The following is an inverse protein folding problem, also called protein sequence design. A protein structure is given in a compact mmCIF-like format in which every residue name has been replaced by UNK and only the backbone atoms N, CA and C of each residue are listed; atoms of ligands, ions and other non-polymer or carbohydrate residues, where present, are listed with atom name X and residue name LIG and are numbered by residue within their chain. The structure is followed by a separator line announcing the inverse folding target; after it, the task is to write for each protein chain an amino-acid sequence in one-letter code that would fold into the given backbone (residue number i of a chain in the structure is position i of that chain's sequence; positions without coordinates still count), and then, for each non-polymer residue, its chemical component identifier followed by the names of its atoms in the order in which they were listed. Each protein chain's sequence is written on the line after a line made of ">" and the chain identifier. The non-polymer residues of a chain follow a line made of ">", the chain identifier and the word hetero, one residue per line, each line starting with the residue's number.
data_IF_212826041788
#
_entry.id   IF_212826041788
#
_cell.length_a   1.000
_cell.length_b   1.000
_cell.length_c   1.000
_cell.angle_alpha   90.00
_cell.angle_beta   90.00
_cell.angle_gamma   90.00
#
_symmetry.space_group_name_H-M   'P 1'
#
loop_
_entity.id
_entity.type
_entity.pdbx_description
1 polymer ?
#
# COMPACT_ATOMS: atom_id res chain seq x y z
N UNK A 1 -14.36 6.22 -6.75
CA UNK A 1 -13.72 6.78 -5.54
C UNK A 1 -12.42 6.05 -5.27
N UNK A 2 -11.49 6.72 -4.65
CA UNK A 2 -10.26 6.13 -4.27
C UNK A 2 -10.33 5.67 -2.82
N UNK A 3 -10.08 4.42 -2.60
CA UNK A 3 -10.12 3.87 -1.28
C UNK A 3 -8.78 3.26 -0.95
N UNK A 4 -8.24 3.63 0.16
CA UNK A 4 -6.94 3.13 0.58
C UNK A 4 -7.08 2.20 1.75
N UNK A 5 -6.64 1.00 1.56
CA UNK A 5 -6.65 -0.03 2.57
C UNK A 5 -5.20 -0.41 2.85
N UNK A 6 -4.82 -0.56 4.10
CA UNK A 6 -3.42 -0.83 4.42
C UNK A 6 -3.01 -2.22 4.01
N UNK A 7 -1.79 -2.32 3.60
CA UNK A 7 -1.20 -3.55 3.22
C UNK A 7 -0.87 -4.34 4.50
N UNK A 8 -1.65 -5.36 4.75
CA UNK A 8 -1.54 -6.13 5.97
C UNK A 8 -0.28 -6.99 5.97
N UNK A 9 0.01 -7.61 4.84
CA UNK A 9 1.17 -8.52 4.75
C UNK A 9 2.46 -7.75 4.45
N UNK A 10 2.38 -6.44 4.50
CA UNK A 10 3.53 -5.57 4.25
C UNK A 10 4.45 -5.59 5.46
N UNK A 11 5.73 -5.41 5.21
CA UNK A 11 6.71 -5.42 6.25
C UNK A 11 7.61 -4.21 6.13
N UNK A 12 8.02 -3.69 7.25
CA UNK A 12 8.84 -2.50 7.28
C UNK A 12 8.00 -1.26 7.08
N UNK A 13 8.62 -0.10 6.89
CA UNK A 13 7.91 1.11 6.58
C UNK A 13 7.71 1.26 5.07
N UNK A 14 6.86 2.17 4.66
CA UNK A 14 6.55 2.37 3.25
C UNK A 14 7.62 3.24 2.54
N UNK A 15 8.77 3.46 3.22
CA UNK A 15 9.87 4.27 2.68
C UNK A 15 10.30 3.77 1.32
N UNK A 16 10.55 2.48 1.23
CA UNK A 16 10.86 1.90 -0.04
C UNK A 16 9.55 1.63 -0.74
N UNK A 17 9.19 2.53 -1.62
CA UNK A 17 7.89 2.48 -2.28
C UNK A 17 7.77 1.28 -3.20
N UNK A 18 8.91 0.76 -3.63
CA UNK A 18 8.97 -0.43 -4.46
C UNK A 18 8.29 -1.60 -3.73
N UNK A 19 8.60 -1.73 -2.44
CA UNK A 19 8.06 -2.81 -1.62
C UNK A 19 6.57 -2.60 -1.41
N UNK A 20 6.19 -1.34 -1.31
CA UNK A 20 4.80 -0.94 -1.15
C UNK A 20 4.01 -1.31 -2.42
N UNK A 21 4.54 -0.90 -3.57
CA UNK A 21 3.94 -1.16 -4.87
C UNK A 21 3.87 -2.65 -5.15
N UNK A 22 4.97 -3.35 -4.89
CA UNK A 22 5.03 -4.81 -5.11
C UNK A 22 3.96 -5.55 -4.34
N UNK A 23 3.83 -5.26 -3.05
CA UNK A 23 2.81 -5.91 -2.23
C UNK A 23 1.41 -5.56 -2.74
N UNK A 24 1.17 -4.30 -2.97
CA UNK A 24 -0.10 -3.86 -3.45
C UNK A 24 -0.48 -4.43 -4.81
N UNK A 25 0.46 -4.49 -5.74
CA UNK A 25 0.14 -4.98 -7.07
C UNK A 25 -0.07 -6.50 -7.03
N UNK A 26 0.70 -7.20 -6.19
CA UNK A 26 0.55 -8.64 -6.06
C UNK A 26 -0.77 -9.01 -5.39
N UNK A 27 -1.23 -8.17 -4.44
CA UNK A 27 -2.51 -8.40 -3.79
C UNK A 27 -3.69 -7.98 -4.68
N UNK A 28 -3.40 -7.42 -5.85
CA UNK A 28 -4.43 -7.09 -6.82
C UNK A 28 -4.91 -5.66 -6.77
N UNK A 29 -4.03 -4.76 -6.40
CA UNK A 29 -4.36 -3.36 -6.31
C UNK A 29 -3.58 -2.55 -7.33
N UNK A 30 -4.11 -1.38 -7.76
CA UNK A 30 -3.42 -0.50 -8.72
C UNK A 30 -2.06 0.01 -8.20
N UNK A 31 -2.05 0.56 -7.00
CA UNK A 31 -0.82 1.08 -6.48
C UNK A 31 -0.84 1.18 -4.99
N UNK A 32 0.33 1.36 -4.42
CA UNK A 32 0.45 1.49 -2.99
C UNK A 32 1.06 2.81 -2.65
N UNK A 33 0.51 3.47 -1.67
CA UNK A 33 0.98 4.79 -1.27
C UNK A 33 1.13 4.82 0.25
N UNK A 34 1.68 5.86 0.78
CA UNK A 34 1.80 6.02 2.22
C UNK A 34 0.58 6.74 2.77
N UNK A 35 0.03 6.23 3.85
CA UNK A 35 -1.16 6.84 4.48
C UNK A 35 -1.23 6.56 6.01
N UNK A 36 -0.38 5.71 6.52
CA UNK A 36 -0.42 5.37 7.94
C UNK A 36 0.52 6.25 8.75
N UNK A 37 0.26 6.34 10.04
CA UNK A 37 1.09 7.16 10.93
C UNK A 37 2.43 6.47 11.10
N UNK A 38 2.35 5.15 11.18
CA UNK A 38 3.50 4.29 11.40
C UNK A 38 4.20 3.95 10.09
N UNK A 39 3.96 4.78 9.08
CA UNK A 39 4.52 4.63 7.75
C UNK A 39 4.13 3.28 7.14
N UNK A 40 2.84 3.09 7.03
CA UNK A 40 2.26 1.86 6.52
C UNK A 40 1.83 2.05 5.08
N UNK A 41 2.14 1.08 4.26
CA UNK A 41 1.74 1.07 2.88
C UNK A 41 0.23 0.89 2.80
N UNK A 42 -0.40 1.70 2.01
CA UNK A 42 -1.81 1.63 1.77
C UNK A 42 -2.08 1.44 0.31
N UNK A 43 -2.71 0.38 0.00
CA UNK A 43 -3.05 0.06 -1.34
C UNK A 43 -4.25 0.88 -1.74
N UNK A 44 -4.09 1.64 -2.78
CA UNK A 44 -5.13 2.50 -3.24
C UNK A 44 -5.94 1.76 -4.28
N UNK A 45 -7.14 1.39 -3.93
CA UNK A 45 -8.00 0.67 -4.79
C UNK A 45 -9.11 1.59 -5.22
N UNK A 46 -9.73 1.28 -6.27
CA UNK A 46 -10.78 2.10 -6.77
C UNK A 46 -12.11 1.51 -6.37
N UNK A 47 -12.89 2.30 -5.72
CA UNK A 47 -14.22 1.94 -5.34
C UNK A 47 -15.17 2.44 -6.41
#
# INVERSE_FOLDING_TARGET
>A
RTCQSQSHRFRGPCLRRSNCANVCRTEGFPGGRCRGFRRRCFCTTHC
#
